data_IF_169960605895
#
_entry.id   IF_169960605895
#
_cell.length_a   1.000
_cell.length_b   1.000
_cell.length_c   1.000
_cell.angle_alpha   90.00
_cell.angle_beta   90.00
_cell.angle_gamma   90.00
#
_symmetry.space_group_name_H-M   'P 1'
#
loop_
_entity.id
_entity.type
_entity.pdbx_description
1 polymer ?
#
# COMPACT_ATOMS: atom_id res chain seq x y z
N UNK A 1 18.72 8.52 -3.80
CA UNK A 1 17.92 9.70 -5.10
C UNK A 1 17.14 10.28 -5.07
N UNK A 2 16.37 10.45 -3.93
CA UNK A 2 15.23 10.94 -3.71
C UNK A 2 15.68 12.51 -3.04
N UNK A 3 17.04 12.41 -2.22
CA UNK A 3 17.30 13.55 -1.63
C UNK A 3 18.22 14.43 -2.20
N UNK A 4 18.51 14.16 -3.33
CA UNK A 4 19.67 14.91 -4.44
C UNK A 4 19.35 15.31 -5.29
N UNK A 5 18.21 15.04 -5.96
CA UNK A 5 17.49 15.15 -6.90
C UNK A 5 15.97 16.33 -6.81
N UNK A 6 16.19 16.27 -5.49
CA UNK A 6 14.63 16.76 -5.24
C UNK A 6 13.86 15.32 -5.18
N UNK A 7 12.34 15.42 -4.69
CA UNK A 7 11.67 14.32 -5.06
C UNK A 7 10.27 14.96 -5.43
N UNK A 8 9.76 14.63 -6.82
CA UNK A 8 8.84 15.02 -7.00
C UNK A 8 7.39 14.89 -5.97
N UNK A 9 6.93 15.77 -5.37
CA UNK A 9 6.23 16.09 -4.18
C UNK A 9 6.69 16.39 -2.93
N UNK A 10 7.92 16.38 -3.12
CA UNK A 10 8.54 17.34 -2.03
C UNK A 10 8.88 16.78 -0.98
N UNK A 11 9.56 17.06 0.34
CA UNK A 11 10.27 16.21 0.94
C UNK A 11 9.59 15.12 1.76
N UNK A 12 8.42 15.45 2.08
CA UNK A 12 7.10 14.43 2.74
C UNK A 12 6.98 13.37 1.72
N UNK A 13 6.85 13.20 0.69
CA UNK A 13 7.08 12.01 0.03
C UNK A 13 8.25 11.33 -0.04
N UNK A 14 9.61 11.89 -0.20
CA UNK A 14 10.97 11.31 0.06
C UNK A 14 11.24 10.46 1.27
N UNK A 15 10.37 11.51 2.66
CA UNK A 15 10.15 10.56 4.29
C UNK A 15 9.32 9.32 4.05
N UNK A 16 8.23 9.36 3.43
CA UNK A 16 7.52 8.57 3.43
C UNK A 16 7.81 7.26 2.76
N UNK A 17 8.86 7.59 1.62
CA UNK A 17 9.52 6.08 0.40
C UNK A 17 10.89 5.88 1.43
N UNK A 18 11.48 6.45 2.37
CA UNK A 18 12.35 6.61 2.98
C UNK A 18 11.78 5.23 4.09
N UNK A 19 11.19 5.69 4.66
CA UNK A 19 10.18 5.15 6.15
C UNK A 19 10.03 3.53 5.13
N UNK A 20 9.69 3.51 4.26
CA UNK A 20 9.19 2.35 3.14
C UNK A 20 10.46 1.47 3.30
N UNK A 21 10.97 1.83 2.93
CA UNK A 21 12.45 1.11 2.59
C UNK A 21 13.58 0.85 4.03
N UNK A 22 13.19 1.46 4.63
CA UNK A 22 13.68 1.08 6.24
C UNK A 22 12.91 -0.06 6.52
N UNK A 23 11.58 -0.34 6.59
CA UNK A 23 10.60 -0.53 6.66
C UNK A 23 10.53 -2.63 6.05
N UNK A 24 11.51 -2.67 4.54
CA UNK A 24 11.03 -3.59 3.73
C UNK A 24 12.72 -4.10 4.45
N UNK A 25 13.81 -3.15 5.04
CA UNK A 25 15.05 -3.96 5.72
C UNK A 25 14.46 -4.43 6.61
N UNK A 26 13.76 -3.93 7.90
CA UNK A 26 12.97 -4.84 8.89
C UNK A 26 12.59 -5.52 8.98
N UNK A 27 11.38 -5.78 8.09
CA UNK A 27 10.82 -6.52 7.75
C UNK A 27 11.45 -8.30 6.94
N UNK A 28 12.16 -7.84 6.21
CA UNK A 28 13.61 -9.13 5.09
C UNK A 28 13.90 -9.71 6.24
N UNK A 29 14.78 -8.66 7.61
CA UNK A 29 15.66 -9.60 8.72
C UNK A 29 14.68 -10.54 9.41
N UNK A 30 13.28 -10.10 9.89
CA UNK A 30 12.68 -10.93 10.48
C UNK A 30 12.32 -11.95 10.13
N UNK A 31 11.57 -11.65 8.61
CA UNK A 31 11.16 -13.21 7.55
C UNK A 31 12.53 -14.13 7.59
N UNK A 32 13.70 -13.53 7.21
CA UNK A 32 14.93 -14.57 7.30
C UNK A 32 15.20 -15.61 8.44
N UNK A 33 15.35 -14.36 9.76
CA UNK A 33 15.25 -14.91 10.86
C UNK A 33 14.10 -15.39 11.20
N UNK A 34 13.16 -16.26 11.44
CA UNK A 34 12.17 -16.59 11.44
C UNK A 34 12.22 -18.11 10.20
N UNK A 35 12.20 -18.32 9.39
CA UNK A 35 12.72 -18.97 8.41
C UNK A 35 14.09 -19.88 9.14
N UNK A 36 14.70 -19.33 9.46
CA UNK A 36 15.94 -20.01 9.94
C UNK A 36 15.32 -20.77 11.35
N UNK A 37 14.91 -20.29 12.12
CA UNK A 37 14.31 -20.52 13.11
C UNK A 37 13.21 -21.83 13.17
N UNK A 38 12.87 -22.43 12.02
CA UNK A 38 11.94 -23.29 11.23
C UNK A 38 10.41 -23.05 11.96
N UNK A 39 10.23 -21.50 12.63
CA UNK A 39 8.91 -21.04 12.85
C UNK A 39 8.39 -20.39 11.67
N UNK A 40 7.53 -21.47 10.90
CA UNK A 40 7.00 -21.34 9.41
C UNK A 40 5.45 -20.28 9.92
N UNK A 41 4.75 -20.30 10.73
CA UNK A 41 3.29 -19.06 11.07
C UNK A 41 4.14 -17.97 11.39
N UNK A 42 5.12 -17.51 11.80
CA UNK A 42 5.96 -16.65 12.19
C UNK A 42 6.29 -16.14 11.08
N UNK A 43 6.90 -16.85 10.04
CA UNK A 43 7.90 -16.53 8.98
C UNK A 43 6.71 -15.73 8.34
N UNK A 44 5.31 -16.62 7.84
CA UNK A 44 4.58 -15.88 6.71
C UNK A 44 3.42 -14.86 7.16
N UNK A 45 3.92 -14.77 8.27
CA UNK A 45 3.15 -12.94 9.07
C UNK A 45 4.03 -11.72 8.99
N UNK A 46 5.74 -12.30 8.92
CA UNK A 46 6.79 -11.33 8.39
C UNK A 46 6.60 -11.07 6.57
N UNK A 47 6.81 -12.48 6.08
CA UNK A 47 6.63 -12.50 4.69
C UNK A 47 6.04 -11.46 4.33
N UNK A 48 3.95 -11.59 4.53
CA UNK A 48 3.38 -11.22 4.39
C UNK A 48 3.72 -9.10 4.48
N UNK A 49 3.76 -9.29 5.40
CA UNK A 49 3.83 -7.99 5.71
C UNK A 49 5.08 -6.85 4.82
N UNK A 50 6.33 -7.90 4.52
CA UNK A 50 7.34 -7.73 3.42
C UNK A 50 6.72 -7.49 2.35
N UNK A 51 5.96 -8.39 1.33
CA UNK A 51 5.70 -8.22 0.65
C UNK A 51 4.79 -7.09 0.53
N UNK A 52 4.08 -6.97 1.17
CA UNK A 52 3.26 -5.42 1.29
C UNK A 52 3.77 -4.15 1.35
N UNK A 53 4.54 -3.90 2.20
CA UNK A 53 6.02 -2.78 1.91
C UNK A 53 6.57 -2.09 0.40
N UNK A 54 7.42 -3.76 0.11
CA UNK A 54 7.45 -3.51 -1.26
C UNK A 54 6.81 -3.45 -2.47
N UNK A 55 5.75 -3.56 -2.33
CA UNK A 55 4.69 -2.86 -3.41
C UNK A 55 4.30 -1.86 -2.85
N UNK A 56 4.79 -1.05 -2.15
CA UNK A 56 3.97 0.64 -1.34
C UNK A 56 3.86 1.51 -2.51
N UNK A 57 5.30 1.50 -3.71
CA UNK A 57 5.07 2.30 -5.24
C UNK A 57 3.96 1.73 -6.07
N UNK A 58 3.38 0.61 -6.14
CA UNK A 58 2.04 -0.04 -6.47
C UNK A 58 0.62 0.83 -5.85
N UNK A 59 0.88 0.54 -4.47
CA UNK A 59 -0.32 1.05 -3.92
C UNK A 59 -0.34 2.71 -4.22
N UNK A 60 0.53 3.32 -4.16
CA UNK A 60 0.39 4.71 -4.39
C UNK A 60 -0.13 4.79 -5.35
N UNK A 61 0.30 4.12 -6.84
CA UNK A 61 -0.47 4.56 -7.71
C UNK A 61 -1.95 4.40 -7.59
N UNK A 62 -2.34 3.06 -7.64
CA UNK A 62 -3.75 2.61 -7.49
C UNK A 62 -4.79 3.45 -6.68
N UNK A 63 -3.81 3.72 -5.55
CA UNK A 63 -4.68 4.98 -4.20
C UNK A 63 -4.71 6.27 -5.14
N UNK A 64 -3.98 6.51 -5.73
CA UNK A 64 -4.07 7.97 -6.83
C UNK A 64 -4.81 8.12 -7.55
N UNK A 65 -5.10 6.86 -8.35
CA UNK A 65 -5.57 7.04 -9.47
C UNK A 65 -7.34 6.89 -9.13
N UNK A 66 -7.51 6.16 -8.23
CA UNK A 66 -8.50 5.91 -7.55
C UNK A 66 -9.39 7.14 -7.18
N UNK A 67 -8.57 8.19 -5.96
CA UNK A 67 -9.02 9.12 -5.51
C UNK A 67 -9.22 10.16 -6.54
N UNK A 68 -8.59 10.74 -7.75
CA UNK A 68 -8.72 11.14 -9.51
C UNK A 68 -9.83 10.73 -9.62
N UNK A 69 -9.57 9.60 -9.80
CA UNK A 69 -11.72 8.94 -10.05
C UNK A 69 -12.44 9.31 -9.49
N UNK A 70 -12.90 9.61 -8.13
CA UNK A 70 -13.55 9.99 -7.69
C UNK A 70 -13.80 11.13 -6.97
N UNK A 71 -12.56 12.13 -7.32
CA UNK A 71 -12.85 13.56 -6.65
C UNK A 71 -12.59 14.33 -7.73
N UNK A 72 -11.78 13.99 -8.67
CA UNK A 72 -11.75 14.76 -9.68
C UNK A 72 -10.17 15.28 -9.69
N UNK A 73 -9.00 14.91 -8.49
CA UNK A 73 -8.26 15.20 -8.04
C UNK A 73 -8.21 16.13 -7.18
N UNK A 74 -9.66 16.39 -5.87
CA UNK A 74 -9.59 17.43 -4.99
C UNK A 74 -8.59 17.12 -4.39
N UNK A 75 -7.54 18.31 -3.45
CA UNK A 75 -6.60 18.23 -3.02
C UNK A 75 -5.19 18.04 -3.09
N UNK A 76 -5.08 17.21 -4.43
CA UNK A 76 -4.35 17.10 -5.37
C UNK A 76 -3.60 18.70 -6.15
N UNK A 77 -2.30 19.23 -6.34
CA UNK A 77 -2.09 19.64 -6.97
C UNK A 77 -0.80 19.27 -7.99
N UNK A 78 -1.45 18.84 -9.32
CA UNK A 78 -1.00 17.85 -10.56
C UNK A 78 0.74 19.20 -10.68
N UNK A 79 0.70 20.24 -10.76
CA UNK A 79 1.97 20.91 -10.91
C UNK A 79 3.72 20.66 -10.15
N UNK A 80 2.81 20.43 -8.68
CA UNK A 80 3.55 20.84 -7.83
C UNK A 80 4.09 18.98 -6.68
N UNK A 81 3.01 18.02 -7.36
CA UNK A 81 2.50 17.01 -6.93
C UNK A 81 2.53 16.82 -5.23
N UNK A 82 1.94 18.59 -5.02
CA UNK A 82 2.11 18.25 -3.66
C UNK A 82 0.33 18.34 -3.14
N UNK A 83 -0.47 18.49 -1.81
CA UNK A 83 -1.82 18.55 -1.27
C UNK A 83 -1.84 17.62 0.02
N UNK A 84 -2.83 18.06 0.86
CA UNK A 84 -3.53 17.46 1.99
C UNK A 84 -3.47 15.91 1.24
N UNK A 85 -4.23 15.36 0.35
CA UNK A 85 -4.46 13.99 -0.08
C UNK A 85 -3.10 13.63 -0.45
N UNK A 86 -2.15 14.29 -1.18
CA UNK A 86 -0.58 13.69 -1.31
C UNK A 86 -0.24 13.67 -0.20
N UNK A 87 -0.14 14.61 1.00
CA UNK A 87 0.81 14.07 2.04
C UNK A 87 0.17 12.82 2.93
N UNK A 88 -1.04 13.19 2.91
CA UNK A 88 -1.84 11.43 3.80
C UNK A 88 -1.50 10.09 3.58
N UNK A 89 -1.66 10.32 2.00
CA UNK A 89 -0.98 9.22 1.02
C UNK A 89 -0.01 8.46 0.55
N UNK A 90 0.83 9.60 1.20
CA UNK A 90 2.41 9.21 1.04
C UNK A 90 2.76 8.62 2.48
N UNK A 91 2.37 8.44 3.77
CA UNK A 91 1.97 7.42 4.58
C UNK A 91 1.00 6.46 4.79
N UNK A 92 -0.03 6.77 3.99
CA UNK A 92 -1.05 6.21 4.21
C UNK A 92 -0.77 4.38 2.59
N UNK A 93 -0.05 4.83 1.80
CA UNK A 93 0.43 3.47 0.98
C UNK A 93 0.74 2.47 1.73
N UNK A 94 1.36 2.30 2.63
CA UNK A 94 2.01 1.16 3.51
C UNK A 94 1.41 0.97 4.81
N UNK A 95 0.63 1.87 5.52
CA UNK A 95 -0.24 1.90 6.45
C UNK A 95 -1.17 1.27 6.41
N UNK A 96 -1.74 1.06 5.34
CA UNK A 96 -3.74 0.95 5.34
C UNK A 96 -2.80 -0.50 4.68
N UNK A 97 -2.20 -1.08 4.03
CA UNK A 97 -1.83 -2.73 3.22
C UNK A 97 -2.02 -2.82 4.90
N UNK A 98 -0.72 -2.78 5.77
CA UNK A 98 -0.58 -3.53 7.34
C UNK A 98 -1.62 -3.09 8.03
N UNK A 99 -2.34 -2.36 8.36
CA UNK A 99 -3.51 -2.70 8.93
C UNK A 99 -4.31 -3.46 8.12
N UNK A 100 -4.62 -3.63 7.11
CA UNK A 100 -5.29 -4.97 6.61
C UNK A 100 -4.55 -5.99 6.88
N UNK A 101 -3.55 -6.35 7.02
CA UNK A 101 -2.51 -7.43 7.22
C UNK A 101 -3.07 -8.03 8.69
N UNK A 102 -3.21 -6.88 9.37
CA UNK A 102 -3.14 -7.27 11.15
C UNK A 102 -4.48 -7.40 11.55
N UNK A 103 -5.27 -6.94 10.59
CA UNK A 103 -6.58 -7.39 10.78
C UNK A 103 -7.22 -8.76 10.06
N UNK A 104 -6.35 -9.48 8.69
CA UNK A 104 -6.25 -10.55 8.22
C UNK A 104 -6.09 -11.48 9.31
N UNK A 105 -4.94 -11.38 9.69
CA UNK A 105 -4.02 -11.99 11.51
C UNK A 105 -5.15 -12.12 12.51
N UNK A 106 -5.81 -11.41 12.59
CA UNK A 106 -7.00 -11.14 13.80
C UNK A 106 -7.65 -11.70 13.64
N UNK A 107 -8.61 -11.89 12.05
CA UNK A 107 -9.82 -12.45 11.90
C UNK A 107 -9.66 -13.79 11.88
N UNK A 108 -8.42 -14.40 11.43
CA UNK A 108 -7.64 -15.96 12.23
C UNK A 108 -7.46 -16.67 12.96
N UNK A 109 -7.21 -15.42 14.25
CA UNK A 109 -6.98 -15.96 15.74
C UNK A 109 -8.66 -16.00 16.22
N UNK A 110 -10.24 -15.34 15.89
CA UNK A 110 -10.89 -15.06 16.35
C UNK A 110 -11.85 -16.42 16.29
N UNK A 111 -12.24 -17.15 17.19
CA UNK A 111 -13.16 -17.75 16.90
C UNK A 111 -14.30 -17.65 16.74
N UNK A 112 -14.91 -16.70 16.78
CA UNK A 112 -16.36 -15.44 16.83
C UNK A 112 -16.97 -15.28 15.81
N UNK A 113 -18.06 -16.19 14.80
CA UNK A 113 -17.94 -16.25 13.53
C UNK A 113 -18.16 -14.23 12.48
N UNK A 114 -19.41 -14.02 13.67
CA UNK A 114 -19.34 -12.85 13.37
C UNK A 114 -18.41 -11.97 13.16
N UNK A 115 -17.36 -11.81 13.92
CA UNK A 115 -16.11 -10.86 13.65
C UNK A 115 -15.13 -11.54 12.29
N UNK A 116 -15.54 -12.66 11.76
CA UNK A 116 -15.05 -13.44 10.98
C UNK A 116 -15.67 -12.59 9.13
N UNK A 117 -16.79 -12.72 9.93
CA UNK A 117 -17.71 -12.17 9.02
C UNK A 117 -17.30 -10.38 8.26
N UNK A 118 -17.46 -9.96 9.32
CA UNK A 118 -17.23 -8.78 9.60
C UNK A 118 -15.76 -8.33 8.49
N UNK A 119 -14.56 -8.97 9.09
CA UNK A 119 -13.30 -8.93 8.30
C UNK A 119 -13.03 -9.37 7.03
N UNK A 120 -14.08 -10.25 6.71
CA UNK A 120 -13.97 -11.04 5.29
C UNK A 120 -15.14 -9.40 4.37
N UNK A 121 -15.77 -9.23 4.67
CA UNK A 121 -16.56 -8.28 4.65
C UNK A 121 -15.94 -7.06 3.73
N UNK A 122 -14.77 -6.64 5.33
CA UNK A 122 -13.92 -5.69 4.76
C UNK A 122 -12.68 -5.96 3.87
N UNK A 123 -12.20 -7.43 3.28
CA UNK A 123 -11.18 -7.56 3.13
C UNK A 123 -11.67 -7.46 1.36
N UNK A 124 -13.05 -8.11 1.30
CA UNK A 124 -13.90 -8.32 -0.59
C UNK A 124 -14.33 -6.66 -0.56
N UNK A 125 -14.66 -5.99 0.41
CA UNK A 125 -14.75 -4.67 -0.39
C UNK A 125 -13.41 -4.00 -0.52
N UNK A 126 -12.68 -3.71 0.49
CA UNK A 126 -10.81 -3.65 -0.64
C UNK A 126 -10.48 -4.26 -1.56
N UNK A 127 -11.07 -5.25 -1.35
CA UNK A 127 -10.36 -6.40 -3.53
C UNK A 127 -11.05 -5.79 -4.12
N UNK A 128 -12.60 -5.32 -4.15
CA UNK A 128 -13.24 -4.49 -5.16
C UNK A 128 -12.51 -3.24 -5.31
N UNK A 129 -12.51 -2.25 -4.50
CA UNK A 129 -11.88 -0.91 -4.43
C UNK A 129 -10.49 -1.03 -5.17
N UNK A 130 -9.76 -2.50 -5.05
CA UNK A 130 -8.48 -2.42 -5.75
C UNK A 130 -8.77 -2.51 -6.78
N UNK A 131 -9.44 -4.03 -7.74
CA UNK A 131 -9.83 -4.22 -9.03
C UNK A 131 -10.24 -2.95 -9.83
N UNK A 132 -11.07 -1.72 -9.08
CA UNK A 132 -11.57 -0.73 -9.91
C UNK A 132 -10.20 -0.02 -9.85
N UNK A 133 -9.42 0.22 -9.16
CA UNK A 133 -8.20 0.94 -8.90
C UNK A 133 -7.09 0.89 -10.12
N UNK A 134 -7.31 -0.96 -10.09
CA UNK A 134 -6.33 -1.64 -11.73
C UNK A 134 -7.03 -1.10 -12.96
N UNK A 135 -8.63 -1.14 -12.77
CA UNK A 135 -8.59 -0.95 -14.36
C UNK A 135 -8.64 1.00 -14.27
N UNK A 136 -8.60 1.62 -13.62
CA UNK A 136 -8.79 2.68 -13.47
C UNK A 136 -7.10 3.51 -13.73
N UNK A 137 -6.30 3.06 -13.29
CA UNK A 137 -4.54 2.96 -13.71
C UNK A 137 -4.53 2.29 -15.37
N UNK A 138 -5.21 1.15 -15.81
CA UNK A 138 -4.79 0.53 -16.92
C UNK A 138 -5.11 1.03 -18.05
N UNK A 139 -6.27 1.99 -17.74
CA UNK A 139 -7.43 2.67 -19.00
C UNK A 139 -7.13 3.70 -19.09
N UNK A 140 -6.17 4.81 -17.87
CA UNK A 140 -6.00 5.88 -17.50
C UNK A 140 -4.39 6.52 -17.99
N UNK A 141 -3.68 5.36 -17.90
CA UNK A 141 -2.16 5.69 -17.62
C UNK A 141 -1.73 4.24 -18.79
N UNK A 142 -2.24 3.44 -18.85
CA UNK A 142 -1.24 2.08 -19.86
C UNK A 142 -1.57 2.14 -21.21
N UNK A 143 -2.95 1.70 -21.25
CA UNK A 143 -3.65 1.82 -22.64
C UNK A 143 -3.50 2.88 -23.70
N UNK A 144 -3.33 4.25 -23.03
CA UNK A 144 -2.77 5.34 -24.68
C UNK A 144 -1.51 5.26 -24.73
N UNK A 145 -0.87 4.83 -24.16
CA UNK A 145 0.70 4.97 -24.02
C UNK A 145 1.30 3.51 -24.99
N UNK A 146 0.38 2.87 -24.87
CA UNK A 146 0.85 1.12 -25.82
C UNK A 146 -0.28 1.37 -26.93
N UNK A 147 -1.37 2.32 -27.43
CA UNK A 147 -2.29 2.44 -29.07
C UNK A 147 -1.41 3.73 -29.27
N UNK A 148 -1.34 5.08 -28.59
CA UNK A 148 -0.70 5.59 -28.88
C UNK A 148 0.57 6.32 -29.23
#
# INVERSE_FOLDING_TARGET
>A
MTWVRGSAGGPILGMGNTLAGVLILLFSIWAVRTARQKQFQQHQRWALRLFLVCNVTWFFRVGMFLWILLTGGAGVDFETFTGPFVTFWAYGQFIIPLLLAELYFQGLKNIKPSTQYVISGVLLGVTLLMLIGILVVTVGAWIPRVVG
#
